data_IF_715191555506
#
_entry.id   IF_715191555506
#
_cell.length_a   1.000
_cell.length_b   1.000
_cell.length_c   1.000
_cell.angle_alpha   90.00
_cell.angle_beta   90.00
_cell.angle_gamma   90.00
#
_symmetry.space_group_name_H-M   'P 1'
#
loop_
_entity.id
_entity.type
_entity.pdbx_description
1 polymer ?
#
# COMPACT_ATOMS: atom_id res chain seq x y z
N UNK A 1 -18.44 -50.58 -15.67
CA UNK A 1 -19.36 -50.21 -14.65
C UNK A 1 -18.44 -49.05 -13.92
N UNK A 2 -16.81 -49.95 -13.38
CA UNK A 2 -15.56 -48.94 -12.76
C UNK A 2 -15.50 -47.86 -13.40
N UNK A 3 -14.99 -47.90 -14.52
CA UNK A 3 -14.71 -46.31 -15.47
C UNK A 3 -15.24 -45.01 -15.26
N UNK A 4 -16.88 -45.37 -14.64
CA UNK A 4 -17.34 -44.23 -14.44
C UNK A 4 -17.14 -43.30 -12.87
N UNK A 5 -16.98 -44.82 -12.44
CA UNK A 5 -16.42 -44.30 -10.72
C UNK A 5 -14.99 -43.99 -10.66
N UNK A 6 -14.08 -44.69 -11.13
CA UNK A 6 -12.75 -43.71 -11.06
C UNK A 6 -12.64 -42.51 -11.83
N UNK A 7 -13.51 -41.98 -13.33
CA UNK A 7 -14.02 -40.60 -13.55
C UNK A 7 -14.65 -40.03 -12.37
N UNK A 8 -15.41 -40.13 -11.27
CA UNK A 8 -16.23 -39.40 -10.65
C UNK A 8 -14.82 -39.29 -9.51
N UNK A 9 -14.19 -39.94 -9.35
CA UNK A 9 -13.27 -40.22 -7.85
C UNK A 9 -12.22 -39.39 -8.50
N UNK A 10 -11.37 -38.96 -9.41
CA UNK A 10 -10.52 -38.31 -10.12
C UNK A 10 -10.98 -36.67 -10.58
N UNK A 11 -12.21 -36.66 -10.37
CA UNK A 11 -12.74 -35.46 -10.77
C UNK A 11 -12.63 -34.36 -9.45
N UNK A 12 -13.36 -35.30 -8.60
CA UNK A 12 -13.76 -34.92 -6.95
C UNK A 12 -12.30 -34.52 -6.55
N UNK A 13 -11.49 -35.35 -6.46
CA UNK A 13 -9.95 -35.06 -6.34
C UNK A 13 -9.44 -33.76 -6.76
N UNK A 14 -9.29 -33.95 -7.70
CA UNK A 14 -9.12 -32.54 -8.99
C UNK A 14 -9.83 -31.35 -8.48
N UNK A 15 -11.25 -31.05 -8.23
CA UNK A 15 -11.77 -30.31 -7.92
C UNK A 15 -11.51 -29.59 -6.44
N UNK A 16 -10.78 -30.40 -5.49
CA UNK A 16 -10.31 -30.65 -3.87
C UNK A 16 -9.43 -30.08 -4.36
N UNK A 17 -7.99 -30.06 -5.00
CA UNK A 17 -7.04 -29.56 -5.51
C UNK A 17 -6.69 -28.26 -5.77
N UNK A 18 -7.83 -28.12 -6.76
CA UNK A 18 -7.92 -26.55 -6.99
C UNK A 18 -8.49 -25.88 -6.21
N UNK A 19 -9.43 -26.20 -5.07
CA UNK A 19 -9.95 -25.20 -3.90
C UNK A 19 -8.74 -25.16 -3.18
N UNK A 20 -7.97 -26.19 -2.59
CA UNK A 20 -6.92 -26.16 -1.71
C UNK A 20 -6.06 -25.03 -1.84
N UNK A 21 -5.69 -24.93 -3.81
CA UNK A 21 -4.49 -24.21 -4.36
C UNK A 21 -5.53 -22.58 -4.74
N UNK A 22 -6.39 -22.64 -4.15
CA UNK A 22 -7.31 -21.25 -4.41
C UNK A 22 -7.08 -20.43 -3.52
N UNK A 23 -6.06 -19.18 -3.95
CA UNK A 23 -5.66 -18.03 -3.76
C UNK A 23 -6.45 -17.01 -3.64
N UNK A 24 -7.86 -17.02 -4.60
CA UNK A 24 -8.58 -15.84 -4.82
C UNK A 24 -9.59 -15.63 -3.18
N UNK A 25 -8.76 -14.24 -3.20
CA UNK A 25 -9.55 -13.74 -1.35
C UNK A 25 -8.44 -13.38 -0.58
N UNK A 26 -7.37 -14.36 -0.49
CA UNK A 26 -5.99 -14.72 -0.38
C UNK A 26 -5.13 -13.08 -0.40
N UNK A 27 -5.40 -12.75 -1.72
CA UNK A 27 -4.63 -11.46 -2.06
C UNK A 27 -5.26 -10.29 -1.96
N UNK A 28 -6.86 -10.51 -1.56
CA UNK A 28 -7.29 -9.32 -1.17
C UNK A 28 -7.45 -9.02 0.36
N UNK A 29 -6.71 -9.91 1.11
CA UNK A 29 -6.75 -9.76 2.66
C UNK A 29 -5.41 -9.63 2.96
N UNK A 30 -4.12 -9.78 2.04
CA UNK A 30 -3.07 -9.13 1.91
C UNK A 30 -2.86 -7.88 1.20
N UNK A 31 -3.14 -7.14 0.61
CA UNK A 31 -3.32 -6.17 0.14
C UNK A 31 -3.74 -5.04 0.84
N UNK A 32 -5.17 -5.64 1.85
CA UNK A 32 -5.93 -4.51 2.83
C UNK A 32 -4.78 -4.33 3.72
N UNK A 33 -4.22 -5.32 4.22
CA UNK A 33 -2.72 -5.39 5.45
C UNK A 33 -1.73 -3.83 5.05
N UNK A 34 -1.63 -4.17 3.51
CA UNK A 34 -0.69 -3.20 3.47
C UNK A 34 -1.43 -2.03 3.23
N UNK A 35 -2.65 -2.10 2.31
CA UNK A 35 -2.84 -0.30 2.72
C UNK A 35 -3.31 0.24 3.92
N UNK A 36 -3.48 -0.69 5.18
CA UNK A 36 -3.25 -0.20 6.32
C UNK A 36 -2.16 0.37 6.73
N UNK A 37 -1.08 -0.79 6.41
CA UNK A 37 0.46 -0.22 6.78
C UNK A 37 0.80 0.95 5.98
N UNK A 38 0.28 1.11 4.76
CA UNK A 38 1.04 2.53 3.72
C UNK A 38 0.42 3.77 4.31
N UNK A 39 -1.22 3.05 5.02
CA UNK A 39 -1.70 4.31 5.60
C UNK A 39 -1.09 5.47 6.79
N UNK A 40 -0.72 4.15 7.78
CA UNK A 40 -0.32 4.60 9.12
C UNK A 40 1.31 5.62 8.95
N UNK A 41 2.12 4.33 7.78
CA UNK A 41 3.67 5.12 7.55
C UNK A 41 3.19 6.70 6.67
N UNK A 42 2.33 6.67 5.89
CA UNK A 42 1.65 8.28 5.25
C UNK A 42 1.33 8.85 6.72
N UNK A 43 0.47 8.65 7.54
CA UNK A 43 -0.34 9.43 8.36
C UNK A 43 1.35 9.90 9.81
N UNK A 44 2.77 9.33 9.66
CA UNK A 44 3.76 9.24 10.43
C UNK A 44 4.31 10.25 9.90
N UNK A 45 4.50 9.84 8.29
CA UNK A 45 5.14 11.03 7.63
C UNK A 45 4.66 12.80 7.52
N UNK A 46 3.72 12.83 7.22
CA UNK A 46 2.81 13.77 6.69
C UNK A 46 1.82 14.33 7.74
N UNK A 47 1.42 13.83 8.80
CA UNK A 47 0.27 13.74 9.76
C UNK A 47 0.86 15.32 10.28
N UNK A 48 1.85 15.49 10.74
CA UNK A 48 2.69 16.93 11.46
C UNK A 48 2.65 17.94 9.99
N UNK A 49 2.22 18.98 10.23
CA UNK A 49 2.28 20.23 9.38
C UNK A 49 3.09 21.32 10.26
N UNK A 50 3.52 21.12 11.23
CA UNK A 50 4.92 21.85 12.02
C UNK A 50 6.10 21.40 11.96
N UNK A 51 5.91 20.02 11.87
CA UNK A 51 7.29 19.07 12.32
C UNK A 51 7.54 17.87 11.67
N UNK A 52 8.41 17.19 11.23
CA UNK A 52 8.24 15.76 10.20
C UNK A 52 8.81 16.56 8.45
N UNK A 53 8.24 15.91 7.92
CA UNK A 53 8.37 15.97 6.57
C UNK A 53 7.94 17.17 5.75
N UNK A 54 6.80 17.41 6.03
CA UNK A 54 5.69 18.68 5.58
C UNK A 54 6.32 19.61 6.17
N UNK A 55 6.51 20.21 7.64
CA UNK A 55 7.32 21.09 7.70
C UNK A 55 8.60 21.58 7.93
N UNK A 56 9.14 20.46 7.40
CA UNK A 56 11.19 20.89 6.93
C UNK A 56 10.57 21.20 5.31
N UNK A 57 10.06 20.34 4.48
CA UNK A 57 9.89 21.50 3.53
C UNK A 57 9.28 23.32 3.35
N UNK A 58 8.02 23.28 4.27
CA UNK A 58 7.59 24.58 4.44
C UNK A 58 8.89 25.35 4.90
N UNK A 59 9.30 24.66 5.64
CA UNK A 59 10.99 25.89 6.37
C UNK A 59 11.65 25.79 5.27
N UNK A 60 11.87 25.27 4.42
CA UNK A 60 13.06 25.12 3.35
C UNK A 60 12.68 26.13 2.20
N UNK A 61 10.90 26.14 1.73
CA UNK A 61 10.66 26.99 0.87
C UNK A 61 10.58 28.46 1.61
N UNK A 62 10.36 28.54 2.86
CA UNK A 62 10.12 29.94 3.38
C UNK A 62 11.70 30.53 3.61
N UNK A 63 12.69 29.71 3.87
CA UNK A 63 14.20 30.17 3.86
C UNK A 63 14.48 30.74 2.08
N UNK A 64 13.99 30.22 0.78
CA UNK A 64 13.99 30.48 -0.08
C UNK A 64 12.96 31.96 -0.41
N UNK A 65 12.05 32.10 0.16
CA UNK A 65 11.09 33.13 0.26
C UNK A 65 12.17 34.41 0.69
N UNK A 66 12.19 34.13 2.24
CA UNK A 66 13.13 34.85 2.95
C UNK A 66 14.73 35.38 2.25
N UNK A 67 14.96 34.87 0.84
CA UNK A 67 16.16 34.88 0.38
C UNK A 67 16.05 35.63 -0.98
N UNK A 68 14.82 35.16 -1.43
CA UNK A 68 14.14 36.27 -2.75
C UNK A 68 14.15 37.61 -1.74
N UNK A 69 13.11 37.66 -0.92
CA UNK A 69 12.93 38.96 -0.31
C UNK A 69 13.91 39.63 0.39
N UNK A 70 14.87 39.05 0.81
CA UNK A 70 16.15 39.91 1.12
C UNK A 70 16.70 41.00 -0.02
N UNK A 71 17.16 40.11 -1.25
CA UNK A 71 17.58 40.63 -2.15
C UNK A 71 16.81 41.43 -2.99
N UNK A 72 15.41 41.92 -2.87
CA UNK A 72 14.48 42.51 -3.29
C UNK A 72 14.11 43.92 -2.97
N UNK A 73 14.28 43.72 -1.20
CA UNK A 73 14.08 45.37 -0.72
C UNK A 73 15.24 45.45 0.20
N UNK A 74 16.69 44.88 -0.15
CA UNK A 74 17.84 45.81 0.24
C UNK A 74 18.01 46.87 -0.31
N UNK A 75 17.74 47.72 -1.03
CA UNK A 75 17.85 48.73 -2.26
C UNK A 75 17.32 49.96 -1.93
#
# INVERSE_FOLDING_TARGET
MNNFLIKYYAIAQTNVEHFMKNQRGVTAIEYALIGVAMATLLALIFGDQNSGFLGAIATAFQKIEDAITSVTFSK
#
